data_IF_143593906427
#
_entry.id   IF_143593906427
#
_cell.length_a   1.000
_cell.length_b   1.000
_cell.length_c   1.000
_cell.angle_alpha   90.00
_cell.angle_beta   90.00
_cell.angle_gamma   90.00
#
_symmetry.space_group_name_H-M   'P 1'
#
loop_
_entity.id
_entity.type
_entity.pdbx_description
1 polymer ?
#
# COMPACT_ATOMS: atom_id res chain seq x y z
N UNK A 1 -33.03 11.52 52.11
CA UNK A 1 -33.13 13.06 51.62
C UNK A 1 -33.36 13.22 50.18
N UNK A 2 -34.44 13.36 49.43
CA UNK A 2 -34.35 13.79 48.03
C UNK A 2 -33.56 13.10 46.78
N UNK A 3 -34.28 12.29 45.50
CA UNK A 3 -35.64 12.75 44.93
C UNK A 3 -35.49 11.99 43.62
N UNK A 4 -36.74 11.15 43.94
CA UNK A 4 -36.74 9.91 42.75
C UNK A 4 -37.37 11.02 41.54
N UNK A 5 -36.62 11.18 40.39
CA UNK A 5 -37.41 11.69 39.03
C UNK A 5 -37.05 10.90 38.01
N UNK A 6 -38.74 10.29 37.91
CA UNK A 6 -38.51 9.50 36.68
C UNK A 6 -38.59 9.78 35.42
N UNK A 7 -38.28 9.90 34.22
CA UNK A 7 -38.93 10.72 33.07
C UNK A 7 -39.83 9.41 32.42
N UNK A 8 -41.24 9.82 32.28
CA UNK A 8 -42.44 9.70 31.06
C UNK A 8 -41.57 10.01 30.20
N UNK A 9 -41.35 8.49 28.73
CA UNK A 9 -41.41 8.92 27.57
C UNK A 9 -41.23 7.88 26.33
N UNK A 10 -41.70 7.49 26.28
CA UNK A 10 -41.89 5.96 25.70
C UNK A 10 -40.37 6.08 24.51
N UNK A 11 -39.27 4.97 25.40
CA UNK A 11 -38.09 4.23 23.98
C UNK A 11 -38.82 2.68 24.23
N UNK A 12 -38.91 2.08 23.20
CA UNK A 12 -39.13 0.50 23.15
C UNK A 12 -37.91 0.01 23.57
N UNK A 13 -38.44 -1.00 24.85
CA UNK A 13 -36.97 -1.72 24.87
C UNK A 13 -37.12 -2.54 24.73
N UNK A 14 -35.71 -2.92 23.35
CA UNK A 14 -35.42 -4.09 22.75
C UNK A 14 -35.08 -5.01 23.91
N UNK A 15 -35.37 -6.14 23.88
CA UNK A 15 -35.48 -7.17 25.10
C UNK A 15 -34.05 -7.92 24.40
N UNK A 16 -33.25 -7.39 25.09
CA UNK A 16 -32.28 -7.87 25.37
C UNK A 16 -31.85 -9.12 25.83
N UNK A 17 -32.66 -10.37 25.49
CA UNK A 17 -32.11 -11.59 25.19
C UNK A 17 -31.69 -11.90 24.22
N UNK A 18 -29.77 -11.73 24.51
CA UNK A 18 -29.17 -12.71 23.41
C UNK A 18 -28.84 -13.77 24.12
N UNK A 19 -29.22 -14.76 23.81
CA UNK A 19 -28.55 -15.89 24.48
C UNK A 19 -27.60 -16.39 23.64
N UNK A 20 -26.07 -16.32 23.99
CA UNK A 20 -24.93 -16.49 22.98
C UNK A 20 -25.34 -17.66 22.63
N UNK A 21 -25.20 -18.11 21.09
CA UNK A 21 -25.10 -19.93 20.85
C UNK A 21 -23.97 -20.07 21.07
N UNK A 22 -23.86 -21.02 21.73
CA UNK A 22 -22.90 -21.34 22.58
C UNK A 22 -22.44 -22.78 21.44
N UNK A 23 -21.72 -22.43 20.09
CA UNK A 23 -21.31 -23.12 19.33
C UNK A 23 -20.08 -24.15 20.54
N UNK A 24 -20.37 -25.73 20.39
CA UNK A 24 -18.95 -26.01 20.50
C UNK A 24 -17.93 -25.92 19.81
N UNK A 25 -17.05 -25.07 20.90
CA UNK A 25 -15.30 -25.28 20.22
C UNK A 25 -15.12 -26.48 19.74
N UNK A 26 -14.26 -26.06 18.25
CA UNK A 26 -13.66 -27.23 17.33
C UNK A 26 -12.84 -27.78 18.29
N UNK A 27 -12.42 -29.43 18.23
CA UNK A 27 -11.69 -30.09 19.39
C UNK A 27 -10.27 -29.72 19.24
N UNK A 28 -9.65 -28.26 18.21
CA UNK A 28 -8.19 -27.95 18.13
C UNK A 28 -7.88 -27.19 19.55
N UNK A 29 -9.46 -26.81 20.00
CA UNK A 29 -9.16 -25.52 20.87
C UNK A 29 -9.34 -26.32 22.52
N UNK A 30 -7.75 -26.13 22.91
CA UNK A 30 -8.46 -26.57 24.57
C UNK A 30 -9.27 -26.10 25.42
N UNK A 31 -9.90 -26.36 26.26
CA UNK A 31 -11.00 -25.99 27.19
C UNK A 31 -10.10 -25.47 27.87
N UNK A 32 -10.88 -23.64 28.08
CA UNK A 32 -10.51 -23.40 29.41
C UNK A 32 -10.31 -24.08 31.15
N UNK A 33 -9.57 -24.38 31.65
CA UNK A 33 -9.50 -24.83 32.62
C UNK A 33 -9.03 -23.48 33.68
N UNK A 34 -9.67 -23.47 34.78
CA UNK A 34 -9.57 -22.89 36.44
C UNK A 34 -7.96 -22.57 36.32
N UNK A 35 -7.69 -23.72 36.54
CA UNK A 35 -5.68 -23.28 36.36
C UNK A 35 -5.32 -22.54 35.44
N UNK A 36 -5.45 -22.71 33.98
CA UNK A 36 -4.87 -22.10 33.18
C UNK A 36 -5.59 -20.50 33.41
N UNK A 37 -7.32 -19.82 33.42
CA UNK A 37 -7.26 -19.11 33.91
C UNK A 37 -6.58 -18.23 34.68
N UNK A 38 -6.56 -18.63 36.08
CA UNK A 38 -5.49 -18.43 37.12
C UNK A 38 -4.15 -17.90 36.61
N UNK A 39 -3.32 -19.12 35.85
CA UNK A 39 -2.38 -18.57 35.61
C UNK A 39 -2.12 -17.28 34.81
N UNK A 40 -2.57 -17.37 33.33
CA UNK A 40 -2.83 -16.30 32.66
C UNK A 40 -3.26 -14.64 33.31
N UNK A 41 -4.19 -14.67 34.19
CA UNK A 41 -4.46 -13.89 35.67
C UNK A 41 -3.47 -12.91 36.56
N UNK A 42 -2.78 -14.41 37.04
CA UNK A 42 -1.20 -14.27 37.18
C UNK A 42 0.08 -13.58 36.71
N UNK A 43 0.02 -13.95 35.67
CA UNK A 43 0.55 -13.24 34.61
C UNK A 43 0.41 -11.68 34.02
N UNK A 44 -0.81 -11.52 33.57
CA UNK A 44 -1.41 -9.57 33.45
C UNK A 44 -0.91 -9.21 34.92
N UNK A 45 -1.56 -9.59 36.19
CA UNK A 45 -0.81 -8.55 37.46
C UNK A 45 0.58 -8.84 37.71
N UNK A 46 1.50 -9.82 37.50
CA UNK A 46 2.82 -9.37 37.04
C UNK A 46 3.50 -8.51 36.28
N UNK A 47 3.02 -8.34 35.00
CA UNK A 47 3.01 -7.27 33.83
C UNK A 47 2.52 -6.27 34.36
N UNK A 48 1.87 -5.32 35.48
CA UNK A 48 1.99 -4.50 35.91
C UNK A 48 2.54 -3.95 37.01
N UNK A 49 3.11 -3.14 37.16
CA UNK A 49 3.64 -2.21 38.63
C UNK A 49 2.59 -2.05 39.67
N UNK A 50 3.63 -2.69 40.92
CA UNK A 50 2.64 -1.91 41.63
C UNK A 50 0.91 -2.99 41.92
N UNK A 51 1.16 -3.69 41.39
CA UNK A 51 -0.37 -4.79 41.86
C UNK A 51 0.52 -6.33 42.92
N UNK A 52 -1.09 -6.38 43.84
CA UNK A 52 -0.30 -7.32 44.61
C UNK A 52 -1.44 -8.75 43.94
N UNK A 53 -0.30 -9.96 43.99
CA UNK A 53 -0.61 -11.14 43.50
C UNK A 53 -1.59 -11.94 44.27
N UNK A 54 -1.59 -11.47 45.46
CA UNK A 54 -2.86 -12.50 46.30
C UNK A 54 -3.72 -12.49 45.96
N UNK A 55 -4.36 -11.32 45.83
CA UNK A 55 -6.01 -11.41 45.07
C UNK A 55 -6.40 -12.58 44.32
N UNK A 56 -5.70 -12.06 43.14
CA UNK A 56 -5.03 -12.90 41.99
C UNK A 56 -5.45 -15.00 41.92
N UNK A 57 -4.19 -14.85 43.08
CA UNK A 57 -3.84 -16.05 43.04
C UNK A 57 -4.90 -16.81 44.25
N UNK A 58 -5.98 -16.30 45.29
CA UNK A 58 -6.74 -16.48 46.33
C UNK A 58 -8.34 -16.48 45.93
N UNK A 59 -8.71 -15.53 44.75
CA UNK A 59 -9.68 -15.84 44.30
C UNK A 59 -10.25 -16.94 44.07
N UNK A 60 -11.85 -17.14 44.06
CA UNK A 60 -12.47 -18.17 43.79
C UNK A 60 -13.16 -17.99 42.01
N UNK A 61 -12.74 -18.60 41.49
CA UNK A 61 -13.33 -18.58 40.07
C UNK A 61 -14.88 -19.58 39.85
N UNK A 62 -15.74 -18.78 40.08
CA UNK A 62 -17.29 -19.77 40.19
C UNK A 62 -17.51 -19.97 38.85
N UNK A 63 -17.27 -19.63 37.73
CA UNK A 63 -18.09 -19.86 36.84
C UNK A 63 -17.03 -18.89 35.49
N UNK A 64 -16.33 -20.06 34.54
CA UNK A 64 -15.61 -19.65 33.06
C UNK A 64 -17.10 -19.91 32.17
N UNK A 65 -17.08 -19.05 31.32
CA UNK A 65 -18.51 -19.19 30.17
C UNK A 65 -17.08 -18.51 28.77
N UNK A 66 -17.13 -19.60 28.31
CA UNK A 66 -16.37 -19.35 26.95
C UNK A 66 -17.52 -18.26 26.05
N UNK A 67 -16.91 -17.29 25.34
CA UNK A 67 -16.71 -16.46 24.96
C UNK A 67 -16.45 -16.80 23.03
N UNK A 68 -17.04 -17.39 22.29
CA UNK A 68 -16.96 -17.47 20.59
C UNK A 68 -16.69 -16.57 20.02
N UNK A 69 -15.94 -15.97 19.14
CA UNK A 69 -16.15 -14.90 18.34
C UNK A 69 -15.51 -15.10 17.16
N UNK A 70 -16.08 -14.78 16.38
CA UNK A 70 -15.24 -15.24 14.73
C UNK A 70 -14.97 -13.87 13.87
N UNK A 71 -13.57 -14.49 13.29
CA UNK A 71 -13.12 -13.42 12.29
C UNK A 71 -13.14 -13.35 11.13
N UNK A 72 -13.47 -12.98 10.32
CA UNK A 72 -13.83 -13.03 8.42
C UNK A 72 -12.05 -12.43 8.50
N UNK A 73 -11.57 -12.90 7.49
CA UNK A 73 -10.37 -12.05 6.24
C UNK A 73 -10.47 -12.55 5.32
N UNK A 74 -10.63 -11.62 4.28
CA UNK A 74 -10.23 -11.52 2.67
C UNK A 74 -8.94 -11.04 2.28
N UNK A 75 -8.10 -11.61 1.85
CA UNK A 75 -7.28 -11.32 0.79
C UNK A 75 -7.06 -11.12 -0.44
N UNK A 76 -6.98 -10.49 -1.30
CA UNK A 76 -7.21 -10.25 -2.93
C UNK A 76 -5.99 -9.76 -3.67
N UNK A 77 -5.34 -10.75 -4.01
CA UNK A 77 -4.20 -10.13 -4.73
C UNK A 77 -4.64 -9.85 -6.37
N UNK A 78 -3.94 -8.72 -6.86
CA UNK A 78 -4.20 -7.81 -7.82
C UNK A 78 -2.96 -7.64 -8.86
N UNK A 79 -2.83 -7.41 -9.93
CA UNK A 79 -2.67 -7.11 -10.69
C UNK A 79 -2.83 -5.59 -11.83
N UNK A 80 -2.45 -4.48 -11.83
CA UNK A 80 -2.95 -3.40 -13.15
C UNK A 80 -1.90 -3.33 -13.68
N UNK A 81 -1.71 -2.87 -15.05
CA UNK A 81 -1.13 -2.60 -15.75
C UNK A 81 -1.22 -1.07 -16.38
N UNK A 82 0.01 -0.27 -16.58
CA UNK A 82 -0.04 1.14 -17.66
C UNK A 82 1.28 0.80 -18.40
N UNK A 83 0.40 1.22 -19.43
CA UNK A 83 0.92 1.54 -20.90
C UNK A 83 1.71 3.04 -21.14
N UNK A 84 3.13 3.25 -21.83
CA UNK A 84 3.39 4.52 -21.76
C UNK A 84 4.44 4.42 -22.82
N UNK A 85 4.07 5.24 -23.77
CA UNK A 85 5.08 6.16 -24.85
C UNK A 85 6.58 6.43 -24.24
N UNK A 86 7.82 5.58 -24.20
CA UNK A 86 8.89 6.48 -24.16
C UNK A 86 9.59 6.80 -25.71
N UNK A 87 10.02 8.18 -25.54
CA UNK A 87 10.96 8.22 -26.56
C UNK A 87 12.07 8.67 -26.06
N UNK A 88 13.59 8.11 -26.38
CA UNK A 88 14.70 8.22 -25.98
C UNK A 88 15.53 8.75 -27.09
N UNK A 89 16.80 9.43 -27.35
CA UNK A 89 17.73 9.33 -28.27
C UNK A 89 17.96 7.89 -28.94
N UNK A 90 18.38 7.94 -30.05
CA UNK A 90 19.11 6.42 -30.67
C UNK A 90 20.07 6.45 -30.19
N UNK A 91 21.23 5.57 -28.98
CA UNK A 91 22.30 5.07 -29.15
C UNK A 91 22.57 4.21 -30.23
N UNK A 92 23.24 4.98 -30.99
CA UNK A 92 24.32 3.75 -31.95
C UNK A 92 25.88 4.23 -31.52
N UNK A 93 26.49 3.00 -31.61
CA UNK A 93 27.71 3.42 -31.19
C UNK A 93 28.47 3.93 -32.09
N UNK A 94 28.43 4.75 -32.90
CA UNK A 94 29.03 5.57 -34.04
C UNK A 94 29.36 6.69 -33.70
N UNK A 95 30.85 6.65 -33.59
CA UNK A 95 31.51 7.80 -33.21
C UNK A 95 31.07 9.16 -33.68
N UNK A 96 31.71 10.36 -33.47
CA UNK A 96 30.24 11.53 -33.81
C UNK A 96 31.27 12.15 -35.15
N UNK A 97 30.41 11.92 -36.11
CA UNK A 97 31.03 12.36 -37.48
C UNK A 97 30.85 13.30 -37.33
N UNK A 98 32.60 14.17 -37.28
CA UNK A 98 32.82 15.47 -37.09
C UNK A 98 32.97 16.29 -38.23
N UNK A 99 31.55 16.56 -38.83
CA UNK A 99 31.02 17.68 -39.96
C UNK A 99 31.89 18.69 -39.36
N UNK A 100 32.96 18.60 -40.21
CA UNK A 100 33.69 19.90 -41.10
C UNK A 100 32.97 21.53 -40.85
N UNK A 101 33.04 21.78 -39.48
CA UNK A 101 32.13 23.17 -38.78
C UNK A 101 32.65 24.15 -39.35
N UNK A 102 32.54 24.52 -40.80
CA UNK A 102 32.36 25.53 -41.52
C UNK A 102 31.94 26.68 -39.87
N UNK A 103 33.17 27.53 -39.70
CA UNK A 103 32.43 28.21 -38.78
C UNK A 103 31.93 29.29 -38.90
N UNK A 104 30.02 29.36 -38.82
CA UNK A 104 30.00 30.30 -39.15
C UNK A 104 29.76 32.07 -38.61
N UNK A 105 30.68 33.23 -39.13
CA UNK A 105 31.36 33.99 -38.19
C UNK A 105 30.60 34.80 -39.51
N UNK A 106 29.58 35.64 -38.81
CA UNK A 106 29.68 37.19 -39.78
C UNK A 106 30.79 38.21 -39.95
N UNK A 107 30.67 39.37 -40.55
CA UNK A 107 31.24 39.86 -40.59
C UNK A 107 31.03 41.14 -39.40
N UNK A 108 31.48 41.52 -38.46
CA UNK A 108 31.36 43.02 -37.33
C UNK A 108 30.65 43.76 -37.96
N UNK A 109 29.72 43.76 -37.47
CA UNK A 109 28.42 45.08 -38.08
C UNK A 109 29.06 46.22 -38.22
N UNK A 110 30.24 47.00 -37.34
CA UNK A 110 30.29 47.91 -36.45
C UNK A 110 31.60 48.69 -37.54
N UNK A 111 32.52 47.40 -37.50
CA UNK A 111 33.81 47.15 -37.91
C UNK A 111 34.03 46.84 -39.71
N UNK A 112 32.91 46.04 -40.33
CA UNK A 112 33.18 45.19 -41.37
C UNK A 112 34.16 44.62 -41.71
N UNK A 113 34.82 44.05 -40.38
CA UNK A 113 35.99 43.25 -40.60
C UNK A 113 37.56 43.49 -40.67
N UNK A 114 37.38 45.32 -40.34
CA UNK A 114 38.92 45.95 -40.08
C UNK A 114 39.32 45.80 -38.66
N UNK A 115 37.98 45.29 -37.59
CA UNK A 115 39.26 45.14 -36.59
C UNK A 115 39.32 46.48 -35.92
N UNK A 116 38.99 47.27 -36.33
CA UNK A 116 39.10 49.05 -35.63
C UNK A 116 37.78 49.57 -36.45
N UNK A 117 37.11 50.58 -35.17
CA UNK A 117 36.44 51.49 -35.60
C UNK A 117 37.19 52.61 -36.30
N UNK A 118 36.75 52.93 -37.55
CA UNK A 118 37.29 54.21 -38.53
C UNK A 118 37.10 55.34 -38.29
N UNK A 119 36.57 55.85 -36.54
CA UNK A 119 36.56 57.32 -36.26
C UNK A 119 37.40 57.40 -35.16
N UNK A 120 37.50 56.16 -34.31
CA UNK A 120 38.48 56.06 -33.12
C UNK A 120 39.92 55.86 -33.38
N UNK A 121 40.63 54.96 -33.95
CA UNK A 121 41.57 54.14 -34.18
C UNK A 121 41.81 52.81 -32.88
N UNK A 122 40.86 52.51 -32.21
CA UNK A 122 40.69 52.00 -31.07
C UNK A 122 39.98 50.55 -31.51
N UNK A 123 40.69 49.45 -30.72
CA UNK A 123 40.12 48.13 -30.85
C UNK A 123 38.34 48.35 -31.08
N UNK A 124 38.15 47.33 -32.15
CA UNK A 124 36.62 47.34 -32.07
C UNK A 124 36.07 46.40 -30.63
N UNK A 125 35.24 47.03 -29.81
CA UNK A 125 34.92 46.59 -28.61
C UNK A 125 33.66 45.96 -29.19
N UNK A 126 32.61 46.01 -30.09
CA UNK A 126 31.79 44.96 -30.75
C UNK A 126 32.42 44.13 -31.61
N UNK A 127 33.65 43.51 -31.11
CA UNK A 127 34.29 42.22 -31.76
C UNK A 127 35.53 42.04 -31.01
N UNK A 128 35.86 42.56 -30.05
CA UNK A 128 37.27 42.81 -29.10
C UNK A 128 37.94 42.31 -30.55
N UNK A 129 38.19 43.13 -31.62
CA UNK A 129 39.59 43.09 -32.25
C UNK A 129 39.10 41.89 -33.66
N UNK A 130 38.49 40.97 -33.11
CA UNK A 130 38.62 39.37 -34.26
C UNK A 130 37.75 39.96 -35.46
N UNK A 131 37.26 41.08 -35.64
CA UNK A 131 36.80 41.81 -37.20
C UNK A 131 35.38 40.69 -37.33
N UNK A 132 35.06 39.29 -36.70
CA UNK A 132 34.25 39.30 -36.96
C UNK A 132 32.87 38.53 -35.36
N UNK A 133 31.78 38.18 -35.63
CA UNK A 133 31.18 37.64 -34.42
C UNK A 133 30.27 36.53 -35.03
N UNK A 134 29.97 35.58 -33.90
CA UNK A 134 29.50 34.50 -33.91
C UNK A 134 28.53 34.87 -33.64
N UNK A 135 27.60 33.78 -34.57
CA UNK A 135 25.68 33.76 -33.99
C UNK A 135 25.87 33.65 -33.15
N UNK A 136 25.02 34.61 -32.19
CA UNK A 136 24.33 34.47 -31.09
C UNK A 136 23.35 32.85 -31.06
N UNK A 137 22.71 32.76 -31.34
CA UNK A 137 21.87 31.17 -31.83
C UNK A 137 22.87 30.29 -32.17
N UNK A 138 24.04 30.42 -32.53
CA UNK A 138 24.39 29.42 -32.66
C UNK A 138 26.04 28.61 -32.08
N UNK A 139 26.41 30.09 -31.68
CA UNK A 139 27.27 30.18 -31.34
C UNK A 139 28.47 30.11 -32.35
N UNK A 140 28.62 30.32 -33.67
CA UNK A 140 29.10 29.92 -34.73
C UNK A 140 29.40 28.39 -35.19
N UNK A 141 28.56 27.76 -34.66
CA UNK A 141 28.65 26.07 -34.68
C UNK A 141 27.87 26.10 -36.49
N UNK A 142 26.87 27.03 -36.73
CA UNK A 142 26.53 26.73 -37.97
C UNK A 142 24.71 26.08 -37.65
N UNK A 143 24.64 25.16 -36.66
CA UNK A 143 23.87 24.21 -36.39
C UNK A 143 23.72 24.67 -34.85
N UNK A 144 22.28 24.12 -34.34
CA UNK A 144 22.01 23.80 -32.79
C UNK A 144 21.81 22.21 -32.63
N UNK A 145 21.93 22.01 -31.74
CA UNK A 145 22.23 20.38 -31.33
C UNK A 145 20.48 20.17 -31.02
N UNK A 146 19.59 19.35 -31.28
CA UNK A 146 18.58 19.11 -31.07
C UNK A 146 18.12 18.92 -29.67
N UNK A 147 17.53 19.01 -28.91
CA UNK A 147 17.01 18.67 -27.29
C UNK A 147 16.57 17.72 -27.51
N UNK A 148 15.58 17.27 -28.52
CA UNK A 148 14.93 15.84 -28.16
C UNK A 148 15.58 14.61 -28.79
N UNK A 149 16.24 14.36 -29.88
CA UNK A 149 17.43 13.91 -30.17
C UNK A 149 18.95 13.97 -29.99
N UNK A 150 19.28 14.97 -29.04
CA UNK A 150 20.70 15.08 -28.89
C UNK A 150 21.61 15.60 -30.15
N UNK A 151 21.21 15.21 -31.23
CA UNK A 151 22.18 15.34 -32.16
C UNK A 151 22.09 14.19 -33.14
N UNK A 152 21.59 13.08 -32.17
CA UNK A 152 21.56 11.97 -33.14
C UNK A 152 20.74 11.48 -34.65
N UNK A 153 19.96 12.48 -34.95
CA UNK A 153 18.97 12.74 -35.67
C UNK A 153 18.00 11.14 -35.87
N UNK A 154 18.16 10.72 -35.01
CA UNK A 154 17.13 9.20 -34.65
C UNK A 154 16.52 9.04 -33.21
N UNK A 155 15.48 8.84 -33.14
CA UNK A 155 14.80 8.43 -31.75
C UNK A 155 14.36 7.15 -31.78
N UNK A 156 14.48 6.47 -30.88
CA UNK A 156 14.08 5.50 -30.15
C UNK A 156 13.00 5.32 -29.47
N UNK A 157 12.03 4.33 -29.75
CA UNK A 157 10.30 4.49 -29.21
C UNK A 157 9.91 3.14 -29.34
N UNK A 158 9.57 2.91 -27.69
CA UNK A 158 8.93 1.92 -27.52
C UNK A 158 7.72 2.09 -26.31
N UNK A 159 7.36 0.82 -26.49
CA UNK A 159 6.16 0.99 -25.47
C UNK A 159 7.02 0.62 -24.08
N UNK A 160 6.56 1.13 -23.30
CA UNK A 160 6.54 0.65 -22.00
C UNK A 160 5.35 0.05 -21.20
N UNK A 161 5.26 -0.70 -20.33
CA UNK A 161 4.59 -1.72 -19.17
C UNK A 161 4.94 -1.35 -17.84
N UNK A 162 4.24 -1.30 -17.23
CA UNK A 162 4.44 -1.29 -15.70
C UNK A 162 3.37 -2.22 -15.30
N UNK A 163 3.91 -3.04 -14.69
CA UNK A 163 3.20 -4.02 -13.81
C UNK A 163 3.28 -3.84 -12.23
N UNK A 164 2.06 -3.41 -11.45
CA UNK A 164 2.16 -2.88 -10.40
C UNK A 164 0.71 -4.30 -9.34
N UNK A 165 1.55 -4.90 -8.90
CA UNK A 165 1.21 -5.89 -7.80
C UNK A 165 0.39 -5.58 -6.17
N UNK A 166 -0.41 -6.18 -5.96
CA UNK A 166 -1.15 -5.26 -4.59
C UNK A 166 -1.80 -6.26 -3.90
N UNK A 167 -1.67 -6.57 -2.45
CA UNK A 167 -2.82 -7.30 -1.83
C UNK A 167 -3.75 -6.34 -0.53
N UNK A 168 -4.75 -6.85 -1.23
CA UNK A 168 -6.08 -6.05 -0.83
C UNK A 168 -6.51 -6.55 0.29
N UNK A 169 -6.26 -6.29 1.74
CA UNK A 169 -6.50 -7.16 2.79
C UNK A 169 -8.10 -6.46 3.41
N UNK A 170 -9.32 -7.20 3.50
CA UNK A 170 -10.42 -7.10 4.41
C UNK A 170 -10.40 -7.55 5.40
N UNK A 171 -10.72 -6.98 6.67
CA UNK A 171 -10.92 -8.01 8.04
C UNK A 171 -12.23 -7.13 8.66
N UNK A 172 -12.95 -8.37 9.18
CA UNK A 172 -14.08 -8.29 9.84
C UNK A 172 -14.03 -8.93 11.05
N UNK A 173 -14.36 -8.32 12.17
CA UNK A 173 -14.52 -9.32 13.59
C UNK A 173 -16.08 -9.26 14.41
N UNK A 174 -16.91 -10.20 14.49
CA UNK A 174 -17.89 -10.01 14.52
C UNK A 174 -18.18 -9.82 16.24
N UNK A 175 -18.43 -8.52 16.68
CA UNK A 175 -18.44 -8.00 17.90
C UNK A 175 -19.96 -8.71 18.64
N UNK A 176 -19.55 -9.41 19.65
CA UNK A 176 -20.41 -9.69 20.70
C UNK A 176 -20.05 -8.84 21.79
N UNK A 177 -21.32 -8.71 22.31
CA UNK A 177 -21.44 -7.33 23.22
C UNK A 177 -21.01 -7.05 24.58
N UNK A 178 -19.69 -7.12 24.56
CA UNK A 178 -18.72 -7.41 25.35
C UNK A 178 -17.53 -5.98 24.87
N UNK A 179 -17.66 -5.35 25.91
CA UNK A 179 -17.16 -3.85 26.62
C UNK A 179 -15.28 -4.24 26.18
N UNK A 180 -14.91 -5.23 24.95
CA UNK A 180 -13.62 -6.21 25.13
C UNK A 180 -12.87 -4.87 23.88
N UNK A 181 -11.98 -4.30 24.51
CA UNK A 181 -11.20 -3.77 22.78
C UNK A 181 -10.83 -4.08 21.98
N UNK A 182 -10.85 -3.50 20.64
CA UNK A 182 -10.10 -4.47 19.35
C UNK A 182 -9.16 -4.61 19.04
N UNK A 183 -8.36 -3.76 19.92
CA UNK A 183 -7.09 -3.86 19.53
C UNK A 183 -6.07 -5.17 20.54
N UNK A 184 -6.93 -6.28 21.24
CA UNK A 184 -6.70 -6.66 22.19
C UNK A 184 -6.64 -8.00 21.16
N UNK A 185 -7.81 -8.17 20.46
CA UNK A 185 -8.62 -8.98 19.27
C UNK A 185 -7.54 -9.34 18.50
N UNK A 186 -6.80 -8.19 17.99
CA UNK A 186 -6.08 -8.24 16.92
C UNK A 186 -4.70 -9.37 17.25
N UNK A 187 -4.30 -9.20 18.15
CA UNK A 187 -3.27 -9.94 18.69
C UNK A 187 -3.61 -11.49 19.29
N UNK A 188 -4.94 -11.67 19.33
CA UNK A 188 -5.15 -13.39 19.39
C UNK A 188 -4.95 -13.64 18.65
N UNK A 189 -4.19 -15.48 18.49
CA UNK A 189 -4.76 -16.45 17.12
C UNK A 189 -5.74 -17.21 17.55
N UNK A 190 -6.37 -17.44 16.35
CA UNK A 190 -7.43 -18.45 16.54
C UNK A 190 -7.31 -19.14 16.25
N UNK A 191 -8.36 -20.38 15.87
CA UNK A 191 -8.61 -21.49 14.58
C UNK A 191 -9.63 -21.22 13.87
N UNK A 192 -8.51 -21.56 12.55
CA UNK A 192 -9.24 -21.42 11.34
C UNK A 192 -10.03 -22.25 11.05
N UNK A 193 -11.63 -21.86 11.14
CA UNK A 193 -12.56 -23.04 10.88
C UNK A 193 -12.86 -23.14 9.59
N UNK A 194 -12.76 -22.13 9.12
CA UNK A 194 -13.14 -21.71 7.05
C UNK A 194 -11.74 -21.25 6.68
N UNK A 195 -11.43 -22.24 5.57
CA UNK A 195 -10.04 -21.08 4.45
C UNK A 195 -10.38 -21.88 2.84
N UNK A 196 -10.59 -20.86 2.47
CA UNK A 196 -10.61 -21.12 0.73
C UNK A 196 -9.76 -19.88 0.20
N UNK A 197 -9.53 -20.87 -0.92
CA UNK A 197 -8.49 -20.06 -2.03
C UNK A 197 -8.93 -20.14 -3.51
N UNK A 198 -9.12 -19.17 -4.22
CA UNK A 198 -9.37 -19.07 -5.65
C UNK A 198 -9.65 -18.28 -6.01
N UNK A 199 -9.22 -18.04 -7.58
CA UNK A 199 -9.41 -16.92 -8.34
C UNK A 199 -10.44 -15.39 -7.79
N UNK A 200 -11.54 -16.02 -7.98
CA UNK A 200 -12.60 -15.01 -7.04
C UNK A 200 -13.37 -16.33 -6.16
N UNK A 201 -13.32 -15.47 -4.94
CA UNK A 201 -14.57 -16.48 -4.06
C UNK A 201 -15.89 -16.23 -3.81
N UNK A 202 -17.02 -17.07 -3.71
CA UNK A 202 -18.00 -16.99 -3.12
C UNK A 202 -18.14 -16.17 -1.84
N UNK A 203 -19.62 -15.75 -1.70
CA UNK A 203 -19.77 -15.27 -0.32
C UNK A 203 -20.17 -16.51 0.73
N UNK A 204 -19.79 -16.09 1.79
CA UNK A 204 -20.00 -17.23 3.10
C UNK A 204 -21.66 -17.61 2.53
N UNK A 205 -22.21 -18.63 2.42
CA UNK A 205 -23.98 -18.61 2.97
C UNK A 205 -24.04 -19.66 4.00
N UNK A 206 -25.13 -19.17 4.91
CA UNK A 206 -25.82 -19.86 5.64
C UNK A 206 -24.50 -20.08 7.01
N UNK A 207 -23.59 -19.29 7.04
CA UNK A 207 -22.74 -19.16 8.23
C UNK A 207 -23.94 -19.19 9.96
N UNK A 208 -22.95 -19.52 10.51
CA UNK A 208 -23.96 -20.02 12.17
C UNK A 208 -23.81 -18.44 12.98
N UNK A 209 -23.18 -17.40 12.51
CA UNK A 209 -22.84 -16.10 12.43
C UNK A 209 -23.19 -15.34 11.04
N UNK A 210 -25.11 -14.57 11.52
CA UNK A 210 -25.18 -14.00 10.60
C UNK A 210 -24.24 -12.64 9.77
N UNK A 211 -23.77 -12.23 10.47
CA UNK A 211 -22.40 -11.20 10.55
C UNK A 211 -20.70 -11.44 10.19
N UNK A 212 -21.04 -12.52 9.79
CA UNK A 212 -19.82 -13.35 9.05
C UNK A 212 -19.90 -13.53 7.51
N UNK A 213 -21.30 -14.03 7.32
CA UNK A 213 -21.86 -14.24 6.32
C UNK A 213 -21.80 -13.11 5.59
N UNK A 214 -22.96 -11.83 5.82
CA UNK A 214 -22.61 -10.41 5.64
C UNK A 214 -21.52 -9.95 5.14
N UNK A 215 -20.43 -10.05 6.15
CA UNK A 215 -19.16 -9.06 6.03
C UNK A 215 -18.78 -9.97 4.77
N UNK A 216 -18.38 -11.25 4.58
CA UNK A 216 -18.51 -11.76 3.23
C UNK A 216 -18.53 -11.52 2.11
N UNK A 217 -19.86 -11.02 1.75
CA UNK A 217 -20.44 -10.54 0.93
C UNK A 217 -20.01 -9.22 0.78
N UNK A 218 -20.15 -8.43 1.81
CA UNK A 218 -19.32 -7.02 1.87
C UNK A 218 -18.05 -6.84 1.32
N UNK A 219 -16.90 -7.80 1.25
CA UNK A 219 -15.99 -7.72 1.54
C UNK A 219 -15.16 -8.17 0.06
N UNK A 220 -16.37 -8.99 -0.78
CA UNK A 220 -15.96 -9.25 -1.99
C UNK A 220 -16.79 -8.11 -3.25
N UNK A 221 -18.12 -7.92 -2.26
CA UNK A 221 -18.30 -6.46 -3.33
C UNK A 221 -17.57 -5.52 -3.09
N UNK A 222 -16.92 -4.83 -1.92
CA UNK A 222 -16.17 -4.18 -1.68
C UNK A 222 -14.59 -4.10 -2.86
N UNK A 223 -13.98 -5.31 -2.66
CA UNK A 223 -12.54 -5.65 -4.04
C UNK A 223 -13.25 -5.97 -5.39
N UNK A 224 -14.21 -6.11 -5.55
CA UNK A 224 -14.93 -6.27 -7.11
C UNK A 224 -14.84 -4.89 -7.45
N UNK A 225 -15.85 -4.41 -6.61
CA UNK A 225 -15.94 -2.84 -7.24
C UNK A 225 -14.53 -1.71 -7.41
N UNK A 226 -13.90 -1.96 -6.57
CA UNK A 226 -12.56 -1.41 -6.32
C UNK A 226 -11.74 -1.81 -7.04
N UNK A 227 -11.63 -3.06 -7.88
CA UNK A 227 -10.93 -3.19 -8.95
C UNK A 227 -10.80 -3.42 -10.11
N UNK A 228 -12.51 -3.26 -10.14
CA UNK A 228 -13.38 -3.59 -12.00
C UNK A 228 -12.53 -3.04 -12.74
N UNK A 229 -11.78 -1.72 -12.55
CA UNK A 229 -12.05 -0.35 -13.89
C UNK A 229 -10.67 -0.55 -13.91
N UNK A 230 -9.25 -1.46 -13.58
CA UNK A 230 -8.12 -1.10 -13.29
C UNK A 230 -7.12 -2.15 -13.09
N UNK A 231 -7.62 -3.05 -12.71
CA UNK A 231 -6.63 -4.08 -12.14
C UNK A 231 -7.68 -5.16 -12.50
N UNK A 232 -7.00 -6.57 -12.43
CA UNK A 232 -7.36 -8.01 -12.29
C UNK A 232 -7.05 -8.78 -11.30
N UNK A 233 -7.77 -9.11 -10.99
CA UNK A 233 -8.09 -9.90 -10.06
C UNK A 233 -7.22 -11.16 -10.39
N UNK A 234 -5.82 -12.10 -9.67
CA UNK A 234 -5.04 -12.97 -9.53
C UNK A 234 -5.85 -14.25 -8.59
N UNK A 235 -5.83 -13.54 -7.18
CA UNK A 235 -6.31 -14.97 -6.55
C UNK A 235 -7.06 -14.08 -4.89
N UNK A 236 -7.72 -15.07 -4.79
CA UNK A 236 -8.85 -14.36 -3.38
C UNK A 236 -8.78 -15.72 -2.37
N UNK A 237 -8.00 -15.16 -1.39
CA UNK A 237 -7.83 -16.14 -0.22
C UNK A 237 -8.13 -16.19 1.30
N UNK A 238 -9.54 -16.45 1.75
CA UNK A 238 -10.00 -16.47 2.98
C UNK A 238 -9.24 -17.08 3.98
N UNK A 239 -9.41 -16.71 5.40
CA UNK A 239 -8.78 -17.52 6.47
C UNK A 239 -7.19 -17.14 6.55
N UNK A 240 -7.01 -17.25 8.15
CA UNK A 240 -5.39 -16.78 8.30
C UNK A 240 -4.37 -17.59 7.42
N UNK A 241 -3.58 -17.08 6.91
CA UNK A 241 -2.81 -17.87 5.94
C UNK A 241 -2.01 -18.41 7.26
N UNK A 242 -2.02 -20.01 7.35
CA UNK A 242 -0.62 -20.50 7.97
C UNK A 242 0.36 -20.45 7.94
N UNK A 243 0.99 -19.53 8.84
CA UNK A 243 2.48 -19.53 8.95
C UNK A 243 3.33 -20.61 8.56
N UNK A 244 3.53 -21.09 7.78
CA UNK A 244 4.62 -21.64 7.25
C UNK A 244 5.57 -21.42 7.35
N UNK A 245 6.51 -21.86 8.06
CA UNK A 245 8.09 -21.44 8.20
C UNK A 245 8.82 -21.69 7.13
N UNK A 246 9.60 -20.60 6.34
CA UNK A 246 10.31 -21.15 5.33
C UNK A 246 11.11 -21.89 5.54
N UNK A 247 10.78 -23.72 5.04
CA UNK A 247 11.66 -24.98 4.71
C UNK A 247 12.60 -24.59 3.62
N UNK A 248 13.79 -23.81 4.55
CA UNK A 248 15.36 -23.60 3.80
C UNK A 248 15.44 -25.40 3.90
N UNK A 249 15.98 -25.82 2.76
CA UNK A 249 16.60 -26.87 2.90
C UNK A 249 18.37 -26.67 3.47
N UNK A 250 18.33 -27.14 4.78
CA UNK A 250 19.71 -27.20 5.30
C UNK A 250 20.63 -28.19 4.00
N UNK A 251 21.31 -27.72 3.38
CA UNK A 251 22.08 -28.19 2.25
C UNK A 251 23.18 -28.77 3.51
N UNK A 252 23.33 -30.25 2.78
CA UNK A 252 24.97 -30.87 2.84
C UNK A 252 25.89 -30.30 2.58
#
# INVERSE_FOLDING_TARGET
YNVTLSPLAGEVGVPHTYKPVLFPLPPSVPPMTEAAARQALLRFVASRCCYGSRAAGQLAIQCLRPLGMYRYRLETFSESRLSEWVFEPFTSNSHPCFNSSVYLQTRCVTCKGSRRRLKQQKRCQLCSGTGRKRCNTCSGRGSKTCVTCQGEKKLQHFKQLVITWKNNVFEFVSEQHLNFPGELLSKVSGANVFKDENVVVYPIINFPDPEISLASQRAIAEHSAALATSSRILRQVRGEPKAEPPLHPAGS
#
